data_IF_191755875922
#
_entry.id   IF_191755875922
#
_cell.length_a   1.000
_cell.length_b   1.000
_cell.length_c   1.000
_cell.angle_alpha   90.00
_cell.angle_beta   90.00
_cell.angle_gamma   90.00
#
_symmetry.space_group_name_H-M   'P 1'
#
loop_
_entity.id
_entity.type
_entity.pdbx_description
1 polymer ?
#
# COMPACT_ATOMS: atom_id res chain seq x y z
N UNK A 1 -6.00 28.78 2.00
CA UNK A 1 -4.99 29.19 0.58
C UNK A 1 -3.86 28.76 0.43
N UNK A 2 -3.40 27.74 -0.12
CA UNK A 2 -2.41 27.12 -0.42
C UNK A 2 -1.30 27.90 -1.43
N UNK A 3 -0.44 28.23 -1.36
CA UNK A 3 0.31 29.08 -2.06
C UNK A 3 0.52 28.31 -3.54
N UNK A 4 0.47 28.41 -5.02
CA UNK A 4 0.55 28.47 -5.53
C UNK A 4 1.98 28.13 -5.70
N UNK A 5 3.00 26.88 -6.08
CA UNK A 5 3.81 26.76 -6.18
C UNK A 5 5.00 27.36 -7.52
N UNK A 6 5.66 28.65 -6.87
CA UNK A 6 6.31 29.57 -8.26
C UNK A 6 7.64 29.08 -8.78
N UNK A 7 8.59 27.89 -7.92
CA UNK A 7 9.29 27.37 -8.53
C UNK A 7 9.30 25.66 -8.41
N UNK A 8 9.88 24.96 -8.86
CA UNK A 8 9.93 23.03 -9.49
C UNK A 8 10.20 22.94 -7.74
N UNK A 9 11.46 23.03 -7.03
CA UNK A 9 11.77 23.10 -5.97
C UNK A 9 10.69 23.17 -4.77
N UNK A 10 10.10 23.94 -4.96
CA UNK A 10 8.10 24.50 -4.14
C UNK A 10 7.67 23.24 -4.32
N UNK A 11 7.29 22.69 -5.18
CA UNK A 11 6.54 21.08 -5.92
C UNK A 11 6.95 20.22 -5.03
N UNK A 12 8.52 20.17 -5.39
CA UNK A 12 8.85 18.88 -4.54
C UNK A 12 8.63 18.79 -2.85
N UNK A 13 8.72 20.11 -2.26
CA UNK A 13 9.32 19.92 -0.95
C UNK A 13 7.73 20.26 -0.23
N UNK A 14 6.54 20.46 -1.03
CA UNK A 14 4.92 20.23 -0.98
C UNK A 14 4.87 18.62 -0.79
N UNK A 15 5.08 18.09 -1.84
CA UNK A 15 5.12 16.56 -2.17
C UNK A 15 5.98 16.37 -0.96
N UNK A 16 6.90 16.53 -0.61
CA UNK A 16 7.70 15.66 0.72
C UNK A 16 7.07 15.84 2.04
N UNK A 17 6.50 16.92 2.43
CA UNK A 17 5.50 17.55 3.31
C UNK A 17 4.32 16.50 3.44
N UNK A 18 3.87 16.40 2.36
CA UNK A 18 2.21 15.78 2.24
C UNK A 18 2.69 14.04 2.72
N UNK A 19 3.99 13.67 1.81
CA UNK A 19 4.23 12.24 1.89
C UNK A 19 4.37 12.30 3.22
N UNK A 20 5.35 12.98 4.45
CA UNK A 20 5.32 13.13 6.04
C UNK A 20 4.08 13.00 6.63
N UNK A 21 3.40 13.54 6.09
CA UNK A 21 2.10 14.03 6.62
C UNK A 21 0.91 12.49 6.52
N UNK A 22 1.04 11.80 5.27
CA UNK A 22 0.10 10.72 5.17
C UNK A 22 0.92 9.89 5.97
N UNK A 23 2.22 9.59 6.27
CA UNK A 23 2.93 8.75 7.02
C UNK A 23 2.77 8.45 8.51
N UNK A 24 2.63 10.17 9.01
CA UNK A 24 1.71 10.13 10.52
C UNK A 24 0.56 9.59 10.97
N UNK A 25 -0.58 10.14 9.59
CA UNK A 25 -2.11 9.56 9.33
C UNK A 25 -1.91 8.16 9.27
N UNK A 26 -1.09 7.35 8.68
CA UNK A 26 -0.96 5.62 8.44
C UNK A 26 -0.48 5.49 10.07
N UNK A 27 0.60 5.96 10.31
CA UNK A 27 0.64 5.93 11.98
C UNK A 27 -0.23 5.55 12.63
N UNK A 28 -0.97 6.72 13.09
CA UNK A 28 -2.13 6.93 13.67
C UNK A 28 -3.29 5.98 13.60
N UNK A 29 -3.25 5.54 12.29
CA UNK A 29 -4.59 4.85 12.01
C UNK A 29 -4.48 2.88 12.23
N UNK A 30 -3.18 2.60 12.00
CA UNK A 30 -2.66 1.60 12.51
C UNK A 30 -2.02 1.32 14.28
N UNK A 31 -2.53 2.29 14.79
CA UNK A 31 -2.20 2.84 16.40
C UNK A 31 -4.08 1.94 16.71
N UNK A 32 -4.22 2.84 15.76
CA UNK A 32 -5.67 2.62 16.48
C UNK A 32 -6.97 1.55 16.05
N UNK A 33 -6.36 0.38 15.17
CA UNK A 33 -7.02 -0.50 14.46
C UNK A 33 -7.03 -1.63 15.59
N UNK A 34 -6.43 -1.85 16.74
CA UNK A 34 -6.94 -2.90 18.23
C UNK A 34 -8.44 -2.41 18.26
N UNK A 35 -8.47 -1.58 18.65
CA UNK A 35 -9.54 -0.73 19.42
C UNK A 35 -11.03 -0.29 18.50
N UNK A 36 -10.53 -0.06 17.12
CA UNK A 36 -11.62 -0.31 16.02
C UNK A 36 -12.07 -1.62 15.67
N UNK A 37 -10.93 -2.46 15.86
CA UNK A 37 -11.38 -4.04 16.06
C UNK A 37 -12.61 -4.73 16.58
N UNK A 38 -11.91 -3.91 18.02
CA UNK A 38 -12.78 -4.62 19.49
C UNK A 38 -13.78 -4.24 19.06
N UNK A 39 -14.36 -2.75 18.67
CA UNK A 39 -15.96 -1.91 18.98
C UNK A 39 -16.50 -2.72 17.53
N UNK A 40 -15.74 -3.24 16.25
CA UNK A 40 -16.73 -3.88 15.31
C UNK A 40 -17.31 -4.94 15.76
N UNK A 41 -16.21 -5.84 16.06
CA UNK A 41 -16.70 -6.90 17.11
C UNK A 41 -17.69 -7.02 17.94
N UNK A 42 -17.57 -6.00 18.76
CA UNK A 42 -18.89 -5.62 20.08
C UNK A 42 -19.93 -5.33 19.27
N UNK A 43 -20.60 -4.73 18.14
CA UNK A 43 -21.14 -4.53 17.40
C UNK A 43 -22.01 -5.52 16.61
N UNK A 44 -21.44 -7.00 16.40
CA UNK A 44 -22.16 -8.16 16.45
C UNK A 44 -22.75 -7.92 14.54
N UNK A 45 -23.04 -6.85 13.96
CA UNK A 45 -23.30 -7.16 12.97
C UNK A 45 -22.48 -7.19 11.95
N UNK A 46 -22.93 -7.70 10.63
CA UNK A 46 -21.77 -8.15 9.27
C UNK A 46 -21.69 -7.14 8.52
N UNK A 47 -22.80 -6.02 8.65
CA UNK A 47 -22.05 -4.31 7.94
C UNK A 47 -23.25 -3.35 8.65
N UNK A 48 -22.51 -2.29 9.11
CA UNK A 48 -22.72 -1.27 9.83
C UNK A 48 -22.59 0.44 8.73
N UNK A 49 -23.79 1.17 9.15
CA UNK A 49 -23.42 2.20 7.86
C UNK A 49 -23.08 3.98 9.15
N UNK A 50 -22.19 4.42 8.60
CA UNK A 50 -21.48 5.28 8.71
C UNK A 50 -21.77 6.40 8.30
N UNK A 51 -22.18 7.94 8.73
CA UNK A 51 -22.68 8.70 7.79
C UNK A 51 -21.24 9.54 6.63
N UNK A 52 -20.40 8.71 6.90
CA UNK A 52 -19.18 8.78 5.52
C UNK A 52 -18.52 7.67 5.10
N UNK A 53 -18.95 6.73 5.50
CA UNK A 53 -18.36 5.17 5.18
C UNK A 53 -19.30 3.94 5.36
N UNK A 54 -19.01 3.10 5.01
CA UNK A 54 -19.89 1.51 4.95
C UNK A 54 -18.77 0.52 5.17
N UNK A 55 -18.81 0.20 6.63
CA UNK A 55 -18.27 -0.84 7.37
C UNK A 55 -18.61 -2.07 6.76
N UNK A 56 -17.77 -3.05 6.87
CA UNK A 56 -18.32 -4.40 6.51
C UNK A 56 -17.31 -5.35 6.88
N UNK A 57 -17.64 -6.46 7.31
CA UNK A 57 -16.98 -7.84 7.57
C UNK A 57 -16.78 -8.42 6.42
N UNK A 58 -15.40 -8.75 5.96
CA UNK A 58 -15.13 -9.72 5.34
C UNK A 58 -14.38 -10.81 6.33
N UNK A 59 -14.63 -12.23 6.06
CA UNK A 59 -13.60 -13.43 6.10
C UNK A 59 -12.65 -13.48 4.91
N UNK A 60 -11.59 -13.10 5.19
CA UNK A 60 -10.64 -13.63 4.18
C UNK A 60 -10.48 -14.96 4.54
N UNK A 61 -9.77 -15.80 3.21
CA UNK A 61 -9.34 -17.03 3.33
C UNK A 61 -8.19 -17.24 4.28
N UNK A 62 -7.98 -17.61 5.69
CA UNK A 62 -7.05 -18.02 6.62
C UNK A 62 -5.75 -18.40 5.31
N UNK A 63 -4.49 -18.07 5.74
CA UNK A 63 -3.44 -18.64 5.10
C UNK A 63 -3.42 -19.77 4.70
N UNK A 64 -4.14 -19.93 3.42
CA UNK A 64 -3.68 -21.52 2.44
C UNK A 64 -2.43 -21.66 3.10
N UNK A 65 -2.11 -23.37 3.27
CA UNK A 65 -1.13 -23.79 3.66
C UNK A 65 -0.80 -24.73 2.52
N UNK A 66 -0.05 -23.92 1.34
CA UNK A 66 0.09 -24.53 0.21
C UNK A 66 1.22 -25.36 0.17
N UNK A 67 1.35 -26.69 -0.51
CA UNK A 67 2.45 -27.46 -0.57
C UNK A 67 3.59 -27.30 -0.98
N UNK A 68 4.35 -27.67 -0.61
CA UNK A 68 5.85 -27.32 -0.88
C UNK A 68 6.29 -27.00 -1.91
N UNK A 69 5.86 -28.24 -3.32
CA UNK A 69 6.04 -28.02 -4.65
C UNK A 69 5.44 -27.03 -5.30
N UNK A 70 4.39 -25.68 -4.65
CA UNK A 70 3.30 -25.17 -5.27
C UNK A 70 4.29 -23.76 -4.83
N UNK A 71 4.96 -23.72 -3.50
CA UNK A 71 5.70 -22.69 -3.19
C UNK A 71 7.15 -22.61 -4.46
N UNK A 72 7.83 -24.01 -4.19
CA UNK A 72 8.95 -23.97 -5.08
C UNK A 72 8.43 -23.58 -6.25
N UNK A 73 7.49 -23.67 -7.22
CA UNK A 73 7.28 -23.56 -8.83
C UNK A 73 6.90 -21.94 -8.60
N UNK A 74 6.27 -21.34 -7.44
CA UNK A 74 6.08 -19.98 -7.55
C UNK A 74 7.28 -19.53 -7.55
N UNK A 75 8.26 -19.81 -6.97
CA UNK A 75 9.69 -19.07 -6.77
C UNK A 75 10.36 -19.47 -8.00
N UNK A 76 10.15 -20.46 -8.44
CA UNK A 76 11.00 -20.57 -10.16
C UNK A 76 10.93 -19.56 -10.59
N UNK A 77 9.26 -19.81 -11.01
CA UNK A 77 8.62 -18.71 -12.11
C UNK A 77 9.11 -17.28 -11.36
N UNK A 78 8.92 -17.25 -10.48
CA UNK A 78 10.01 -15.38 -10.17
C UNK A 78 11.33 -15.35 -10.65
N UNK A 79 12.23 -16.12 -10.46
CA UNK A 79 13.27 -16.13 -10.46
C UNK A 79 13.54 -16.44 -12.04
N UNK A 80 12.47 -17.08 -12.97
CA UNK A 80 12.33 -16.73 -14.31
C UNK A 80 12.37 -15.91 -14.75
N UNK A 81 10.83 -14.87 -14.37
CA UNK A 81 10.71 -13.60 -14.96
C UNK A 81 11.65 -12.91 -14.66
N UNK A 82 12.56 -12.71 -13.38
CA UNK A 82 13.21 -11.57 -13.66
C UNK A 82 14.54 -12.56 -14.48
N UNK A 83 15.20 -13.05 -14.48
CA UNK A 83 16.17 -13.57 -15.93
C UNK A 83 15.81 -12.96 -17.08
N UNK A 84 14.67 -13.20 -17.43
CA UNK A 84 14.10 -12.65 -18.45
C UNK A 84 13.78 -11.10 -18.80
N UNK A 85 13.77 -10.71 -17.84
CA UNK A 85 13.63 -9.05 -17.65
C UNK A 85 15.37 -8.54 -17.76
N UNK A 86 15.94 -9.18 -16.83
CA UNK A 86 17.48 -8.70 -17.32
C UNK A 86 18.23 -9.34 -18.56
N UNK A 87 17.38 -10.27 -18.96
CA UNK A 87 18.09 -9.92 -20.28
C UNK A 87 17.72 -9.86 -21.48
N UNK A 88 16.39 -9.22 -21.25
CA UNK A 88 16.01 -8.62 -22.67
C UNK A 88 15.06 -6.91 -22.07
N UNK A 89 16.25 -5.90 -22.17
CA UNK A 89 15.95 -4.86 -22.05
C UNK A 89 14.84 -4.11 -22.93
N UNK A 90 13.65 -3.55 -22.94
CA UNK A 90 12.77 -3.03 -23.78
C UNK A 90 13.15 -1.86 -24.27
N UNK A 91 13.62 -1.95 -26.08
CA UNK A 91 13.95 -0.94 -26.53
C UNK A 91 13.01 0.22 -26.85
N UNK A 92 11.43 0.24 -26.06
CA UNK A 92 11.26 1.39 -26.54
C UNK A 92 9.88 1.24 -24.78
N UNK A 93 9.63 2.37 -24.52
CA UNK A 93 8.87 3.01 -23.71
C UNK A 93 9.79 2.40 -22.47
N UNK A 94 10.47 3.58 -21.92
CA UNK A 94 11.25 3.94 -20.43
C UNK A 94 10.10 4.57 -19.80
N UNK A 95 9.42 3.97 -18.50
CA UNK A 95 9.18 5.04 -17.67
C UNK A 95 10.12 5.35 -16.56
N UNK A 96 9.74 7.20 -16.35
CA UNK A 96 10.54 7.49 -15.54
C UNK A 96 9.25 7.66 -14.51
N UNK A 97 10.01 6.81 -13.59
CA UNK A 97 9.06 6.32 -12.04
C UNK A 97 9.98 7.41 -11.19
N UNK A 98 9.27 8.48 -10.29
CA UNK A 98 9.64 9.21 -9.30
C UNK A 98 9.26 8.52 -7.70
N UNK A 99 10.10 8.29 -6.97
CA UNK A 99 9.95 7.90 -5.68
C UNK A 99 10.18 8.56 -4.94
N UNK A 100 9.31 8.93 -3.41
CA UNK A 100 9.64 9.45 -2.83
C UNK A 100 9.64 8.35 -1.00
N UNK A 101 11.18 8.05 -1.03
CA UNK A 101 11.50 7.64 0.79
C UNK A 101 11.81 8.48 1.53
N UNK A 102 10.49 9.06 2.54
CA UNK A 102 10.85 9.38 3.33
C UNK A 102 12.74 8.67 4.48
N UNK A 103 13.42 9.90 4.89
CA UNK A 103 14.68 9.37 5.51
C UNK A 103 14.12 8.99 6.85
N UNK A 104 14.68 7.91 7.52
CA UNK A 104 14.29 7.41 8.82
C UNK A 104 14.15 8.78 9.86
#
# INVERSE_FOLDING_TARGET
MNPTPTQPSDVIDQMVALRKQLAQLEAQIEALKPAFFEACAAQAVDQFQHPQAVIYRRLTPGKWDYPSDLIEQEHRLKQQKRQFQETHEPVAGREVIWSIKLAP
#
